data_IF_564048464277
#
_entry.id   IF_564048464277
#
_cell.length_a   1.000
_cell.length_b   1.000
_cell.length_c   1.000
_cell.angle_alpha   90.00
_cell.angle_beta   90.00
_cell.angle_gamma   90.00
#
_symmetry.space_group_name_H-M   'P 1'
#
loop_
_entity.id
_entity.type
_entity.pdbx_description
1 polymer ?
#
# COMPACT_ATOMS: atom_id res chain seq x y z
N UNK A 1 42.18 -23.64 17.03
CA UNK A 1 42.59 -22.60 16.87
C UNK A 1 42.09 -22.50 15.46
N UNK A 2 41.37 -23.54 14.39
CA UNK A 2 41.21 -23.51 12.80
C UNK A 2 39.09 -22.91 13.70
N UNK A 3 38.51 -23.65 14.01
CA UNK A 3 37.22 -23.67 14.20
C UNK A 3 37.00 -22.26 15.04
N UNK A 4 37.68 -21.52 15.75
CA UNK A 4 37.32 -20.51 16.19
C UNK A 4 37.21 -19.47 15.54
N UNK A 5 37.41 -18.84 14.66
CA UNK A 5 38.14 -17.88 13.59
C UNK A 5 36.58 -18.57 12.35
N UNK A 6 36.63 -19.43 12.19
CA UNK A 6 35.17 -19.91 11.41
C UNK A 6 34.12 -19.52 12.20
N UNK A 7 34.09 -19.30 13.80
CA UNK A 7 32.72 -19.01 14.31
C UNK A 7 32.69 -17.77 14.58
N UNK A 8 33.57 -17.01 14.88
CA UNK A 8 34.05 -15.54 14.42
C UNK A 8 33.10 -15.18 13.50
N UNK A 9 34.03 -15.86 11.81
CA UNK A 9 33.46 -15.24 10.75
C UNK A 9 32.02 -15.29 10.96
N UNK A 10 31.43 -16.38 10.85
CA UNK A 10 29.97 -16.81 10.30
C UNK A 10 29.17 -15.75 12.19
N UNK A 11 29.82 -15.34 13.26
CA UNK A 11 29.15 -14.25 13.55
C UNK A 11 28.73 -13.03 12.86
N UNK A 12 30.14 -12.49 12.80
CA UNK A 12 29.80 -11.59 11.56
C UNK A 12 28.68 -11.31 10.68
N UNK A 13 28.98 -12.46 9.98
CA UNK A 13 28.01 -12.73 8.16
C UNK A 13 26.33 -12.60 8.53
N UNK A 14 26.24 -13.68 10.30
CA UNK A 14 24.74 -13.55 10.75
C UNK A 14 24.61 -12.06 10.65
N UNK A 15 25.07 -11.14 11.56
CA UNK A 15 24.48 -10.00 12.30
C UNK A 15 24.40 -8.83 10.53
N UNK A 16 24.93 -9.14 9.84
CA UNK A 16 24.64 -8.04 8.16
C UNK A 16 23.54 -9.07 7.93
N UNK A 17 23.33 -10.18 7.82
CA UNK A 17 22.05 -10.72 7.21
C UNK A 17 21.30 -10.25 7.81
N UNK A 18 21.04 -10.46 9.05
CA UNK A 18 19.63 -9.92 9.96
C UNK A 18 19.24 -8.35 9.94
N UNK A 19 20.37 -7.55 9.38
CA UNK A 19 20.47 -6.26 9.64
C UNK A 19 19.60 -5.98 7.61
N UNK A 20 20.48 -6.60 7.15
CA UNK A 20 19.94 -6.51 5.24
C UNK A 20 18.35 -6.83 5.24
N UNK A 21 18.07 -7.91 5.94
CA UNK A 21 16.57 -8.48 5.56
C UNK A 21 15.59 -7.38 6.27
N UNK A 22 16.23 -7.17 7.60
CA UNK A 22 14.94 -6.33 8.67
C UNK A 22 14.97 -5.12 7.29
N UNK A 23 15.87 -4.39 6.75
CA UNK A 23 15.92 -3.10 6.15
C UNK A 23 15.29 -3.41 4.54
N UNK A 24 15.10 -4.20 4.69
CA UNK A 24 14.67 -4.60 3.34
C UNK A 24 13.11 -4.75 3.34
N UNK A 25 12.68 -5.40 4.59
CA UNK A 25 11.77 -5.57 5.08
C UNK A 25 10.30 -4.21 4.96
N UNK A 26 11.27 -3.46 5.58
CA UNK A 26 10.64 -1.93 5.79
C UNK A 26 10.35 -1.04 4.72
N UNK A 27 11.28 -1.11 3.36
CA UNK A 27 11.61 -0.45 2.00
C UNK A 27 10.60 -0.87 1.25
N UNK A 28 10.21 -2.36 1.40
CA UNK A 28 9.54 -3.31 0.35
C UNK A 28 8.22 -2.80 1.00
N UNK A 29 7.69 -2.15 2.05
CA UNK A 29 6.72 -1.72 2.65
C UNK A 29 5.79 -0.53 2.17
N UNK A 30 7.12 -0.05 2.37
CA UNK A 30 7.30 1.57 2.14
C UNK A 30 6.78 2.05 0.47
N UNK A 31 7.58 1.40 -0.33
CA UNK A 31 6.98 1.21 -1.63
C UNK A 31 6.06 1.02 -2.36
N UNK A 32 5.26 0.07 -1.66
CA UNK A 32 3.83 -0.78 -1.33
C UNK A 32 2.67 0.19 -1.63
N UNK A 33 3.12 0.93 -0.58
CA UNK A 33 2.36 2.12 0.43
C UNK A 33 2.04 2.92 -0.90
N UNK A 34 3.50 3.75 -1.28
CA UNK A 34 3.36 4.21 -2.50
C UNK A 34 2.67 3.96 -3.93
N UNK A 35 2.67 2.90 -4.19
CA UNK A 35 2.64 2.46 -5.16
C UNK A 35 0.58 2.23 -5.31
N UNK A 36 0.39 1.92 -4.01
CA UNK A 36 -1.17 2.06 -3.40
C UNK A 36 -1.89 2.93 -3.76
N UNK A 37 -0.92 4.10 -3.34
CA UNK A 37 -1.16 4.94 -3.11
C UNK A 37 -1.35 6.34 -4.57
N UNK A 38 -0.87 5.79 -5.45
CA UNK A 38 -0.62 6.46 -6.74
C UNK A 38 -1.98 5.57 -7.79
N UNK A 39 -2.22 4.60 -7.70
CA UNK A 39 -3.30 3.10 -7.73
C UNK A 39 -4.88 4.44 -7.26
N UNK A 40 -4.91 4.66 -5.95
CA UNK A 40 -5.91 5.65 -5.43
C UNK A 40 -6.24 6.60 -6.31
N UNK A 41 -4.69 7.46 -6.15
CA UNK A 41 -5.38 8.54 -6.67
C UNK A 41 -5.58 8.90 -8.11
N UNK A 42 -5.11 7.76 -8.78
CA UNK A 42 -5.68 7.36 -10.63
C UNK A 42 -7.00 7.46 -10.25
N UNK A 43 -7.44 6.50 -9.30
CA UNK A 43 -9.31 5.99 -9.32
C UNK A 43 -9.99 7.35 -8.85
N UNK A 44 -9.49 7.82 -7.97
CA UNK A 44 -9.73 9.22 -7.52
C UNK A 44 -9.79 10.29 -9.28
N UNK A 45 -9.36 10.25 -9.70
CA UNK A 45 -9.44 11.61 -10.48
C UNK A 45 -10.42 10.94 -11.87
N UNK A 46 -10.02 9.46 -11.93
CA UNK A 46 -11.17 8.56 -13.16
C UNK A 46 -12.26 9.14 -12.62
N UNK A 47 -13.12 8.74 -11.03
CA UNK A 47 -14.06 9.54 -10.61
C UNK A 47 -14.18 10.97 -10.94
N UNK A 48 -13.29 11.87 -10.65
CA UNK A 48 -13.68 13.60 -10.71
C UNK A 48 -14.38 13.54 -12.30
N UNK A 49 -13.22 12.95 -13.08
CA UNK A 49 -13.52 12.95 -14.43
C UNK A 49 -15.16 13.01 -14.92
N UNK A 50 -15.34 11.56 -14.52
CA UNK A 50 -16.92 10.92 -15.10
C UNK A 50 -17.73 11.98 -13.63
N UNK A 51 -17.81 11.99 -12.73
CA UNK A 51 -18.73 13.03 -11.82
C UNK A 51 -18.65 14.32 -11.51
N UNK A 52 -17.27 14.89 -12.06
CA UNK A 52 -17.26 16.28 -11.84
C UNK A 52 -17.05 16.73 -10.48
N UNK A 53 -16.59 16.02 -8.90
CA UNK A 53 -16.68 15.59 -8.25
C UNK A 53 -15.59 14.79 -7.32
N UNK A 54 -14.91 15.22 -6.50
CA UNK A 54 -14.09 13.85 -5.70
C UNK A 54 -15.22 12.88 -4.92
N UNK A 55 -14.76 11.61 -5.08
CA UNK A 55 -15.51 10.91 -4.09
C UNK A 55 -15.63 10.93 -2.73
N UNK A 56 -16.79 11.19 -2.07
CA UNK A 56 -16.57 11.35 -0.26
C UNK A 56 -15.86 9.79 0.26
N UNK A 57 -16.08 8.55 -0.36
CA UNK A 57 -15.44 7.73 0.73
C UNK A 57 -14.91 6.77 -0.44
N UNK A 58 -13.61 5.73 -0.03
CA UNK A 58 -13.13 5.03 -0.94
C UNK A 58 -14.16 3.95 -1.66
N UNK A 59 -15.00 3.94 -0.74
CA UNK A 59 -16.18 2.97 -0.76
C UNK A 59 -16.90 3.46 -2.57
N UNK A 60 -16.35 4.64 -2.59
CA UNK A 60 -17.56 5.33 -4.06
C UNK A 60 -16.81 5.36 -5.06
N UNK A 61 -15.54 4.69 -5.00
CA UNK A 61 -14.43 4.02 -6.29
C UNK A 61 -15.06 2.47 -6.32
N UNK A 62 -15.71 1.77 -5.47
CA UNK A 62 -15.58 0.42 -5.22
C UNK A 62 -17.52 0.51 -6.03
N UNK A 63 -18.24 0.82 -5.33
CA UNK A 63 -19.51 1.05 -5.69
C UNK A 63 -20.14 2.23 -5.81
N UNK A 64 -20.85 2.29 -6.79
CA UNK A 64 -22.04 4.09 -7.61
C UNK A 64 -22.40 4.11 -6.31
N UNK A 65 -22.12 5.31 -5.36
CA UNK A 65 -23.11 5.84 -4.11
C UNK A 65 -24.18 6.38 -5.07
N UNK A 66 -25.53 6.44 -4.37
CA UNK A 66 -26.76 6.53 -4.71
C UNK A 66 -26.83 8.12 -5.11
N UNK A 67 -25.91 9.02 -4.96
CA UNK A 67 -25.62 10.25 -5.49
C UNK A 67 -25.04 10.92 -6.85
N UNK A 68 -24.80 9.82 -7.87
CA UNK A 68 -23.91 9.76 -8.30
C UNK A 68 -24.38 8.41 -9.88
N UNK A 69 -25.08 9.62 -10.46
CA UNK A 69 -25.67 8.86 -11.81
C UNK A 69 -24.41 8.11 -12.87
N UNK A 70 -23.95 9.16 -12.96
CA UNK A 70 -22.80 9.16 -13.93
C UNK A 70 -21.59 8.01 -13.85
N UNK A 71 -22.00 7.67 -12.61
CA UNK A 71 -20.60 6.20 -12.57
C UNK A 71 -20.43 5.10 -13.72
N UNK A 72 -19.23 4.89 -13.62
CA UNK A 72 -19.09 4.37 -15.11
C UNK A 72 -18.12 3.17 -14.83
N UNK A 73 -18.10 2.49 -13.62
CA UNK A 73 -17.57 1.45 -12.99
C UNK A 73 -16.78 1.00 -11.51
N UNK A 74 -16.19 0.55 -11.19
CA UNK A 74 -15.71 0.39 -10.23
C UNK A 74 -13.83 0.74 -10.74
N UNK A 75 -14.10 1.72 -9.97
CA UNK A 75 -12.20 2.36 -10.79
C UNK A 75 -11.59 2.12 -9.77
N UNK A 76 -11.42 1.17 -8.50
CA UNK A 76 -10.80 0.23 -7.53
C UNK A 76 -10.93 -1.18 -7.56
N UNK A 77 -10.60 -1.86 -7.19
CA UNK A 77 -10.54 -3.25 -6.42
C UNK A 77 -10.66 -3.02 -5.13
N UNK A 78 -11.63 -4.17 -4.64
CA UNK A 78 -11.46 -4.26 -3.21
C UNK A 78 -10.10 -4.60 -2.71
N UNK A 79 -9.40 -5.75 -2.87
CA UNK A 79 -7.61 -5.80 -2.78
C UNK A 79 -7.36 -4.88 -2.57
N UNK A 80 -7.22 -3.36 -3.39
CA UNK A 80 -6.26 -2.35 -3.43
C UNK A 80 -6.60 -1.65 -2.17
N UNK A 81 -7.68 -1.77 -1.01
CA UNK A 81 -7.94 -0.55 -0.03
C UNK A 81 -7.27 -1.08 1.14
N UNK A 82 -6.32 -2.43 0.70
CA UNK A 82 -5.40 -2.95 1.87
C UNK A 82 -4.06 -2.52 1.78
N UNK A 83 -3.65 -1.94 2.97
CA UNK A 83 -2.44 -2.03 2.98
C UNK A 83 -0.88 -2.50 3.05
N UNK A 84 -0.24 -2.99 2.63
CA UNK A 84 0.64 -3.92 3.06
C UNK A 84 0.98 -4.05 4.34
N UNK A 85 -0.04 -3.71 5.62
CA UNK A 85 0.13 -4.08 7.26
C UNK A 85 -1.51 -4.26 7.22
N UNK A 86 -1.97 -5.10 6.23
CA UNK A 86 -3.07 -5.34 6.61
C UNK A 86 -4.50 -4.35 7.11
N UNK A 87 -4.03 -3.12 6.89
CA UNK A 87 -4.96 -2.21 7.27
C UNK A 87 -5.86 -1.28 6.28
N UNK A 88 -7.22 -1.27 6.31
CA UNK A 88 -8.37 -0.84 5.32
C UNK A 88 -7.70 0.82 5.45
N UNK A 89 -7.70 1.07 4.08
CA UNK A 89 -7.47 2.88 4.01
C UNK A 89 -8.58 3.55 3.96
N UNK A 90 -8.48 4.44 4.48
CA UNK A 90 -9.69 5.73 4.64
C UNK A 90 -9.06 6.99 4.01
N UNK A 91 -10.19 7.89 4.03
CA UNK A 91 -10.11 8.95 3.46
C UNK A 91 -9.72 10.05 5.14
N UNK A 92 -8.57 10.81 5.46
CA UNK A 92 -8.61 11.64 6.20
C UNK A 92 -10.62 12.73 6.04
N UNK A 93 -10.86 12.06 7.19
CA UNK A 93 -12.73 12.85 7.04
C UNK A 93 -13.39 12.08 6.88
N UNK A 94 -13.79 10.58 6.91
CA UNK A 94 -14.96 9.98 7.13
C UNK A 94 -14.68 9.45 8.51
N UNK A 95 -15.16 9.98 9.52
CA UNK A 95 -15.88 9.42 10.71
C UNK A 95 -16.76 9.84 11.42
#
# INVERSE_FOLDING_TARGET
MEMLAVIVLLGIVAVIVVQAVGHNVEKGRYDAGKAQLAVIEQAISNYNLDNGSPPPDLQALLKAPPSTPDWQGPYLKPSQLVDPFGHRIRLPGTG
#
